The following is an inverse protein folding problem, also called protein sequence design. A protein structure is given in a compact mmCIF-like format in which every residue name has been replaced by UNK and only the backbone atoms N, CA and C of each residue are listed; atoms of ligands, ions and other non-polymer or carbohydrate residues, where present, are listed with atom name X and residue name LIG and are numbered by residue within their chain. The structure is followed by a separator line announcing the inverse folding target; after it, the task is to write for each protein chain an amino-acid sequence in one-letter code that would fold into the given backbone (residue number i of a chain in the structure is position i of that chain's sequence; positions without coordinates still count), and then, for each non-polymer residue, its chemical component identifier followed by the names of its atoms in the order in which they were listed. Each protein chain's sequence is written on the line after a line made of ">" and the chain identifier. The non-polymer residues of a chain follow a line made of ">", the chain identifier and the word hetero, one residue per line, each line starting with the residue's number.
data_IF_453794584815
#
_entry.id   IF_453794584815
#
_cell.length_a   1.000
_cell.length_b   1.000
_cell.length_c   1.000
_cell.angle_alpha   90.00
_cell.angle_beta   90.00
_cell.angle_gamma   90.00
#
_symmetry.space_group_name_H-M   'P 1'
#
loop_
_entity.id
_entity.type
_entity.pdbx_description
1 polymer ?
#
# COMPACT_ATOMS: atom_id res chain seq x y z
N UNK A 1 1.96 -9.43 -3.12
CA UNK A 1 1.75 -11.05 -2.35
C UNK A 1 1.75 -10.84 -1.23
N UNK A 2 1.67 -11.51 -0.55
CA UNK A 2 1.84 -11.63 2.01
C UNK A 2 2.98 -12.02 1.61
N UNK A 3 3.86 -12.45 0.77
CA UNK A 3 5.54 -12.77 0.47
C UNK A 3 6.42 -11.32 0.60
N UNK A 4 5.58 -9.73 0.44
CA UNK A 4 6.32 -8.93 0.28
C UNK A 4 6.11 -8.13 2.14
N UNK A 5 5.17 -8.56 2.79
CA UNK A 5 4.98 -8.27 4.24
C UNK A 5 6.34 -7.95 4.49
N UNK A 6 7.24 -9.35 4.93
CA UNK A 6 8.02 -9.44 5.89
C UNK A 6 9.20 -7.98 5.13
N UNK A 7 9.13 -7.40 4.16
CA UNK A 7 9.97 -5.95 3.44
C UNK A 7 8.87 -4.81 4.29
N UNK A 8 7.64 -5.03 3.95
CA UNK A 8 6.75 -3.63 3.70
C UNK A 8 6.69 -3.35 5.47
N UNK A 9 6.86 -4.90 5.71
CA UNK A 9 6.39 -4.20 7.72
C UNK A 9 7.27 -3.11 7.99
N UNK A 10 8.19 -2.72 7.63
CA UNK A 10 9.81 -2.27 7.94
C UNK A 10 9.11 -0.64 7.73
N UNK A 11 8.31 -0.38 6.28
CA UNK A 11 7.71 1.29 6.61
C UNK A 11 6.77 1.21 7.34
N UNK A 12 5.68 -0.03 7.93
CA UNK A 12 4.90 0.35 8.33
C UNK A 12 4.85 0.33 10.19
N UNK A 13 6.14 -0.09 10.42
CA UNK A 13 6.87 0.32 11.59
C UNK A 13 7.37 1.71 11.91
N UNK A 14 7.91 2.31 10.60
CA UNK A 14 8.34 3.89 10.69
C UNK A 14 7.06 4.82 10.65
N UNK A 15 6.06 4.50 9.73
CA UNK A 15 5.20 5.00 9.95
C UNK A 15 4.16 5.01 11.51
N UNK A 16 4.25 4.12 12.07
CA UNK A 16 3.64 4.08 13.66
C UNK A 16 4.56 5.24 14.41
N UNK A 17 6.26 4.68 14.36
CA UNK A 17 6.99 5.48 15.23
C UNK A 17 6.76 7.30 15.41
N UNK A 18 6.63 7.59 13.43
CA UNK A 18 6.46 9.02 13.41
C UNK A 18 4.88 9.20 13.59
N UNK A 19 4.09 8.73 14.18
CA UNK A 19 2.35 8.72 14.24
C UNK A 19 1.56 9.35 12.87
N UNK A 20 2.10 8.48 12.01
CA UNK A 20 2.00 8.70 10.76
C UNK A 20 0.27 7.90 10.67
N UNK A 21 -0.76 8.22 10.39
CA UNK A 21 -1.62 7.77 10.06
C UNK A 21 -1.75 7.19 9.08
N UNK A 22 -1.87 5.49 8.67
CA UNK A 22 -1.80 4.70 7.23
C UNK A 22 -3.39 3.60 6.96
N UNK A 23 -2.76 3.12 6.21
CA UNK A 23 -3.77 1.75 5.32
C UNK A 23 -2.78 1.07 5.02
N UNK A 24 -2.73 -0.24 4.98
CA UNK A 24 -1.92 -1.12 4.19
C UNK A 24 -2.73 -2.02 3.83
N UNK A 25 -2.60 -2.31 2.47
CA UNK A 25 -3.76 -3.56 1.91
C UNK A 25 -3.10 -4.37 1.09
N UNK A 26 -3.17 -5.65 0.64
CA UNK A 26 -2.61 -6.48 -0.19
C UNK A 26 -3.22 -5.92 -1.70
N UNK A 27 -2.77 -5.67 -2.76
CA UNK A 27 -3.37 -5.53 -4.27
C UNK A 27 -1.96 -6.07 -5.38
N UNK A 28 -2.48 -6.57 -6.38
CA UNK A 28 -1.77 -7.21 -7.06
C UNK A 28 -1.93 -7.05 -8.35
N UNK A 29 -0.93 -6.45 -9.06
CA UNK A 29 -1.23 -5.47 -10.52
C UNK A 29 -1.61 -6.40 -11.53
N UNK A 30 -1.08 -8.16 -11.35
CA UNK A 30 -1.06 -9.00 -12.32
C UNK A 30 -2.44 -9.90 -12.11
N UNK A 31 -2.73 -9.62 -10.74
CA UNK A 31 -3.47 -10.60 -10.71
C UNK A 31 -5.06 -9.64 -9.98
N UNK A 32 -5.26 -8.80 -9.80
CA UNK A 32 -6.36 -7.80 -9.44
C UNK A 32 -6.00 -6.12 -10.25
N UNK A 33 -5.82 -6.15 -11.36
CA UNK A 33 -5.81 -4.89 -12.03
C UNK A 33 -6.82 -3.72 -11.53
N UNK A 34 -7.95 -3.95 -11.90
CA UNK A 34 -8.84 -3.10 -11.85
C UNK A 34 -9.52 -2.90 -10.11
N UNK A 35 -8.95 -4.03 -9.45
CA UNK A 35 -8.78 -3.16 -7.91
C UNK A 35 -7.77 -2.17 -7.71
N UNK A 36 -6.67 -2.68 -8.23
CA UNK A 36 -5.19 -1.47 -8.36
C UNK A 36 -5.61 -0.10 -8.51
N UNK A 37 -6.41 -0.34 -10.03
CA UNK A 37 -6.90 0.69 -10.49
C UNK A 37 -7.66 2.10 -9.83
N UNK A 38 -9.05 1.08 -9.03
CA UNK A 38 -9.75 1.72 -8.65
C UNK A 38 -9.40 2.63 -6.90
N UNK A 39 -8.20 1.81 -6.62
CA UNK A 39 -7.69 2.32 -5.46
C UNK A 39 -6.74 3.77 -5.91
N UNK A 40 -6.42 3.54 -6.88
CA UNK A 40 -5.09 4.63 -7.33
C UNK A 40 -6.14 5.77 -7.75
N UNK A 41 -7.47 5.89 -8.31
CA UNK A 41 -8.22 6.80 -8.37
C UNK A 41 -9.14 7.20 -7.34
N UNK A 42 -9.31 6.47 -6.00
CA UNK A 42 -10.01 7.04 -5.19
C UNK A 42 -9.18 7.64 -4.24
N UNK A 43 -8.31 7.14 -4.26
CA UNK A 43 -6.77 7.37 -2.95
C UNK A 43 -6.73 9.05 -2.50
N UNK A 44 -6.36 9.62 -3.52
CA UNK A 44 -6.87 11.34 -3.36
C UNK A 44 -7.83 11.90 -3.02
N UNK A 45 -8.80 11.73 -3.23
CA UNK A 45 -10.45 11.28 -2.60
C UNK A 45 -10.81 11.39 -1.05
N UNK A 46 -10.00 10.05 -0.59
CA UNK A 46 -9.64 9.89 1.07
C UNK A 46 -8.87 10.69 1.11
N UNK A 47 -7.88 11.23 0.86
CA UNK A 47 -6.66 12.20 1.75
C UNK A 47 -5.69 11.37 1.90
N UNK A 48 -5.49 10.19 1.21
CA UNK A 48 -4.39 9.79 0.75
C UNK A 48 -3.24 10.68 0.12
N UNK A 49 -2.15 10.75 0.99
CA UNK A 49 -1.10 11.98 0.33
C UNK A 49 0.23 11.34 -0.40
N UNK A 50 0.67 9.99 0.14
CA UNK A 50 1.65 9.33 -0.85
C UNK A 50 1.28 7.65 -0.16
N UNK A 51 1.94 6.96 -1.68
CA UNK A 51 1.56 5.35 -1.71
C UNK A 51 3.08 4.59 -1.37
N UNK A 52 2.97 3.57 -0.90
CA UNK A 52 4.62 3.22 -0.86
C UNK A 52 3.80 1.67 -1.25
N UNK A 53 4.47 1.18 -2.50
CA UNK A 53 4.37 0.05 -3.01
C UNK A 53 5.37 -1.02 -3.38
N UNK A 54 4.91 -1.79 -2.69
CA UNK A 54 6.04 -2.83 -2.69
C UNK A 54 5.88 -4.09 -3.92
N UNK A 55 6.50 -4.25 -4.79
CA UNK A 55 6.18 -5.34 -6.25
C UNK A 55 7.43 -6.15 -5.84
N UNK A 56 7.17 -7.40 -6.22
CA UNK A 56 8.39 -8.45 -6.42
C UNK A 56 8.20 -9.18 -7.62
N UNK A 57 8.93 -9.97 -8.52
CA UNK A 57 9.39 -10.44 -9.63
C UNK A 57 10.67 -11.07 -9.99
#
# INVERSE_FOLDING_TARGET
>A
SSSDWDVMQHAVAMLKDFNVPFEAQVVSAHRMADDMFRYAEAARGRGIRAIIAGAGG
#
